data_IF_765386332850
#
_entry.id   IF_765386332850
#
_cell.length_a   1.000
_cell.length_b   1.000
_cell.length_c   1.000
_cell.angle_alpha   90.00
_cell.angle_beta   90.00
_cell.angle_gamma   90.00
#
_symmetry.space_group_name_H-M   'P 1'
#
loop_
_entity.id
_entity.type
_entity.pdbx_description
1 polymer ?
#
# COMPACT_ATOMS: atom_id res chain seq x y z
N UNK A 1 -4.48 2.47 -11.53
CA UNK A 1 -5.02 1.97 -10.41
C UNK A 1 -4.06 1.11 -9.51
N UNK A 2 -4.25 0.36 -8.62
CA UNK A 2 -3.25 -0.51 -7.53
C UNK A 2 -4.05 -2.29 -7.28
N UNK A 3 -3.21 -2.96 -7.17
CA UNK A 3 -4.45 -3.97 -6.76
C UNK A 3 -3.44 -4.86 -5.50
N UNK A 4 -4.14 -5.02 -4.44
CA UNK A 4 -3.57 -5.69 -3.33
C UNK A 4 -3.10 -7.53 -3.38
N UNK A 5 -1.67 -7.75 -3.10
CA UNK A 5 -1.51 -9.15 -3.27
C UNK A 5 -1.20 -9.22 -2.53
N UNK A 6 -2.65 -10.22 -1.54
CA UNK A 6 -2.69 -11.19 -0.23
C UNK A 6 -1.42 -12.04 -0.42
N UNK A 7 -0.73 -11.88 1.06
CA UNK A 7 -0.54 -11.40 2.34
C UNK A 7 0.06 -9.90 2.41
N UNK A 8 1.29 -9.96 1.37
CA UNK A 8 1.87 -8.33 1.41
C UNK A 8 2.64 -7.86 0.64
N UNK A 9 1.99 -7.74 -0.27
CA UNK A 9 2.34 -7.52 -2.10
C UNK A 9 1.60 -6.39 -2.18
N UNK A 10 1.79 -5.57 -3.44
CA UNK A 10 1.10 -4.63 -3.59
C UNK A 10 1.33 -4.26 -4.90
N UNK A 11 0.42 -4.10 -5.93
CA UNK A 11 0.83 -4.42 -8.26
C UNK A 11 0.33 -2.63 -7.77
N UNK A 12 1.45 -2.00 -8.50
CA UNK A 12 0.91 -0.76 -8.99
C UNK A 12 0.15 -0.57 -10.44
N UNK A 13 -0.38 -0.22 -10.97
CA UNK A 13 -0.52 -0.33 -12.59
C UNK A 13 0.46 0.17 -13.83
N UNK A 14 1.08 1.39 -13.18
CA UNK A 14 2.47 1.63 -13.51
C UNK A 14 3.86 0.83 -14.48
N UNK A 15 3.13 -0.72 -13.28
CA UNK A 15 4.41 -1.78 -13.48
C UNK A 15 5.38 -2.07 -12.53
N UNK A 16 5.29 -1.76 -11.85
CA UNK A 16 6.24 -1.66 -9.92
C UNK A 16 5.28 -3.08 -9.35
N UNK A 17 5.58 -3.90 -8.35
CA UNK A 17 5.18 -4.43 -7.54
C UNK A 17 6.21 -4.08 -6.33
N UNK A 18 5.37 -4.17 -4.99
CA UNK A 18 5.84 -3.54 -3.92
C UNK A 18 5.80 -4.99 -3.41
N UNK A 19 7.12 -5.06 -2.22
CA UNK A 19 7.23 -6.23 -1.74
C UNK A 19 7.32 -6.13 -0.24
N UNK A 20 6.36 -6.27 0.87
CA UNK A 20 6.89 -6.41 2.19
C UNK A 20 6.80 -7.57 3.31
N UNK A 21 7.28 -7.04 4.36
CA UNK A 21 7.14 -8.33 5.02
C UNK A 21 5.09 -8.35 5.47
N UNK A 22 5.04 -9.85 5.54
CA UNK A 22 3.66 -9.55 6.05
C UNK A 22 3.55 -9.17 7.85
N UNK A 23 4.80 -9.71 8.11
CA UNK A 23 4.88 -8.35 10.02
C UNK A 23 4.26 -7.30 9.78
N UNK A 24 5.11 -6.29 8.88
CA UNK A 24 5.41 -5.18 8.24
C UNK A 24 4.21 -4.62 8.27
N UNK A 25 3.37 -5.35 7.19
CA UNK A 25 2.31 -4.90 6.68
C UNK A 25 0.72 -5.00 7.76
N UNK A 26 0.80 -6.17 8.43
CA UNK A 26 0.20 -6.48 9.48
C UNK A 26 0.13 -5.32 10.27
N UNK A 27 1.40 -4.92 10.92
CA UNK A 27 1.51 -3.50 12.02
C UNK A 27 1.32 -2.57 11.59
N UNK A 28 0.99 -2.17 10.20
CA UNK A 28 0.92 -1.40 9.29
C UNK A 28 -0.36 -0.67 9.38
N UNK A 29 -1.10 -1.96 9.08
CA UNK A 29 -2.74 -2.61 9.11
C UNK A 29 -3.09 -2.07 10.84
N UNK A 30 -2.57 -2.73 11.80
CA UNK A 30 -3.00 -2.32 13.15
C UNK A 30 -2.76 -0.84 13.79
N UNK A 31 -1.90 -0.35 13.39
CA UNK A 31 -1.20 1.50 13.31
C UNK A 31 -2.21 2.06 12.48
N UNK A 32 -2.76 1.99 11.70
CA UNK A 32 -3.73 2.69 10.24
C UNK A 32 -5.23 2.60 11.13
N UNK A 33 -5.64 2.15 12.13
CA UNK A 33 -6.87 1.98 13.00
C UNK A 33 -7.32 3.30 13.12
N UNK A 34 -6.94 3.95 13.43
CA UNK A 34 -7.27 5.61 13.51
C UNK A 34 -6.46 6.52 13.21
N UNK A 35 -5.54 6.10 12.05
CA UNK A 35 -4.91 7.36 11.63
C UNK A 35 -4.24 6.56 10.30
N UNK A 36 -3.86 7.52 9.01
CA UNK A 36 -3.39 7.17 7.89
C UNK A 36 -1.96 6.91 8.47
N UNK A 37 -1.41 5.32 8.22
CA UNK A 37 0.13 5.20 7.82
C UNK A 37 0.77 4.91 6.84
N UNK A 38 1.55 5.53 6.34
CA UNK A 38 2.47 5.33 5.03
C UNK A 38 3.61 4.71 4.89
N UNK A 39 3.83 3.41 4.04
CA UNK A 39 4.51 3.26 4.08
C UNK A 39 5.55 3.12 2.69
N UNK A 40 6.45 3.37 2.61
CA UNK A 40 7.31 3.92 1.17
C UNK A 40 8.18 2.63 1.17
N UNK A 41 8.04 2.10 -0.34
CA UNK A 41 9.21 1.17 -0.59
C UNK A 41 9.56 1.97 -2.09
N UNK A 42 11.12 2.40 -2.19
CA UNK A 42 11.80 2.98 -3.35
C UNK A 42 11.07 4.17 -3.78
N UNK A 43 10.43 4.32 -4.85
CA UNK A 43 9.83 5.60 -5.10
C UNK A 43 7.67 5.56 -4.67
N UNK A 44 7.50 4.18 -4.06
CA UNK A 44 5.88 4.30 -4.24
C UNK A 44 5.76 4.47 -2.77
N UNK A 45 4.64 4.44 -1.98
CA UNK A 45 4.05 4.94 -0.96
C UNK A 45 2.84 4.12 -0.43
N UNK A 46 2.69 3.22 0.38
CA UNK A 46 1.54 2.43 0.36
C UNK A 46 0.73 3.10 1.15
N UNK A 47 -0.25 3.20 1.11
CA UNK A 47 -1.34 4.21 2.49
C UNK A 47 -2.29 3.24 3.23
N UNK A 48 -2.11 3.31 4.07
CA UNK A 48 -3.05 2.43 4.45
C UNK A 48 -4.22 3.38 6.02
N UNK A 49 -5.03 2.69 6.22
CA UNK A 49 -5.95 3.83 6.94
C UNK A 49 -7.46 2.53 7.04
N UNK A 50 -8.00 2.59 8.45
CA UNK A 50 -8.77 2.06 8.94
C UNK A 50 -8.77 0.38 9.08
N UNK A 51 -7.05 0.07 9.31
CA UNK A 51 -6.66 -1.37 8.76
C UNK A 51 -6.64 -2.09 7.69
N UNK A 52 -7.18 -1.63 6.65
CA UNK A 52 -6.88 -1.85 5.12
C UNK A 52 -5.67 -0.50 4.98
N UNK A 53 -5.64 -1.87 3.30
CA UNK A 53 -4.49 -0.33 2.18
C UNK A 53 -5.39 0.14 1.63
N UNK A 54 -5.46 1.45 1.37
CA UNK A 54 -6.42 2.16 0.28
C UNK A 54 -6.49 2.48 -0.81
N UNK A 55 -4.58 2.72 -0.93
CA UNK A 55 -4.02 3.53 -2.18
C UNK A 55 -2.66 3.28 -2.05
N UNK A 56 -1.68 3.32 -3.04
CA UNK A 56 -0.38 3.44 -3.24
C UNK A 56 -0.49 5.18 -4.07
N UNK A 57 0.74 5.78 -3.12
CA UNK A 57 1.04 7.15 -4.17
C UNK A 57 2.72 6.43 -5.23
N UNK A 58 1.95 6.89 -6.37
CA UNK A 58 2.90 6.33 -7.82
C UNK A 58 4.14 7.92 -7.97
N UNK A 59 4.88 7.85 -8.43
CA UNK A 59 5.18 8.95 -8.59
C UNK A 59 5.15 9.58 -10.57
N UNK A 60 4.48 8.22 -10.43
CA UNK A 60 3.98 8.59 -12.80
C UNK A 60 2.25 9.20 -12.47
N UNK A 61 1.69 8.03 -11.71
CA UNK A 61 0.35 7.97 -11.36
C UNK A 61 -0.10 8.85 -10.51
N UNK A 62 0.41 9.08 -9.73
CA UNK A 62 0.32 10.13 -8.12
C UNK A 62 -0.58 9.36 -7.27
N UNK A 63 -2.13 8.88 -7.18
CA UNK A 63 -2.61 8.32 -6.53
C UNK A 63 -3.37 7.16 -7.22
N UNK A 64 -3.10 5.74 -6.63
CA UNK A 64 -3.52 4.70 -7.38
C UNK A 64 -4.38 4.05 -6.71
N UNK A 65 -5.49 4.13 -6.74
CA UNK A 65 -6.53 3.78 -5.42
C UNK A 65 -6.25 2.37 -5.24
N UNK A 66 -6.16 1.44 -4.34
CA UNK A 66 -6.29 -0.24 -4.16
C UNK A 66 -7.54 -0.36 -4.65
N UNK A 67 -8.06 -1.49 -5.40
CA UNK A 67 -8.93 -2.43 -6.02
C UNK A 67 -8.70 -3.63 -5.11
N UNK A 68 -9.98 -4.47 -4.39
CA UNK A 68 -9.69 -5.56 -4.22
C UNK A 68 -10.30 -6.32 -5.29
#
# INVERSE_FOLDING_TARGET
MATELYPSSYRCDCGEELYFFESTVEEMKKMSKNKRVHLGEGKHTVVFYKEEAIEIICPKLKKCKIID
#
